data_IF_903531035537
#
_entry.id   IF_903531035537
#
_cell.length_a   1.000
_cell.length_b   1.000
_cell.length_c   1.000
_cell.angle_alpha   90.00
_cell.angle_beta   90.00
_cell.angle_gamma   90.00
#
_symmetry.space_group_name_H-M   'P 1'
#
loop_
_entity.id
_entity.type
_entity.pdbx_description
1 polymer ?
#
# COMPACT_ATOMS: atom_id res chain seq x y z
N UNK A 1 -17.57 -3.91 -11.51
CA UNK A 1 -17.53 -5.00 -10.57
C UNK A 1 -16.60 -4.38 -9.61
N UNK A 2 -16.69 -2.96 -8.56
CA UNK A 2 -15.38 -2.78 -7.80
C UNK A 2 -15.12 -4.24 -6.38
N UNK A 3 -14.00 -3.99 -6.49
CA UNK A 3 -13.74 -5.39 -5.98
C UNK A 3 -13.47 -4.09 -4.05
N UNK A 4 -13.54 -4.59 -3.30
CA UNK A 4 -14.05 -5.20 -1.69
C UNK A 4 -12.70 -4.30 -1.64
N UNK A 5 -11.93 -3.89 -1.97
CA UNK A 5 -10.89 -3.04 -1.28
C UNK A 5 -10.64 -2.31 -1.76
N UNK A 6 -11.56 -1.74 -3.07
CA UNK A 6 -11.65 -0.45 -3.93
C UNK A 6 -12.58 0.19 -3.13
N UNK A 7 -13.45 -0.21 -2.68
CA UNK A 7 -14.63 0.40 -1.73
C UNK A 7 -14.09 0.17 -0.56
N UNK A 8 -13.16 -0.52 0.27
CA UNK A 8 -12.24 0.18 1.38
C UNK A 8 -11.75 1.97 1.32
N UNK A 9 -11.14 1.72 -0.24
CA UNK A 9 -10.58 2.89 0.10
C UNK A 9 -10.92 4.43 -0.21
N UNK A 10 -12.23 4.08 -0.97
CA UNK A 10 -12.84 5.08 -1.06
C UNK A 10 -13.70 5.72 0.12
N UNK A 11 -13.88 4.60 1.20
CA UNK A 11 -14.73 5.53 2.40
C UNK A 11 -13.64 6.13 3.31
N UNK A 12 -12.28 6.15 2.96
CA UNK A 12 -10.57 7.00 3.13
C UNK A 12 -10.66 8.01 2.18
N UNK A 13 -11.51 8.49 0.89
CA UNK A 13 -11.40 9.51 -0.25
C UNK A 13 -9.49 9.01 -0.67
N UNK A 14 -9.72 7.60 -0.79
CA UNK A 14 -8.07 7.33 -1.21
C UNK A 14 -6.74 7.66 -0.56
N UNK A 15 -7.30 8.57 0.75
CA UNK A 15 -6.30 9.01 1.36
C UNK A 15 -5.37 10.55 0.47
N UNK A 16 -6.42 11.04 -0.27
CA UNK A 16 -6.07 12.24 -0.83
C UNK A 16 -5.62 13.02 0.18
N UNK A 17 -4.77 13.84 -0.08
CA UNK A 17 -3.66 14.92 0.48
C UNK A 17 -3.58 14.86 1.72
N UNK A 18 -3.54 13.50 2.21
CA UNK A 18 -2.94 13.08 3.48
C UNK A 18 -1.82 12.68 3.35
N UNK A 19 -0.99 12.61 4.76
CA UNK A 19 0.60 13.11 5.18
C UNK A 19 0.71 11.68 5.53
N UNK A 20 1.80 11.20 4.75
CA UNK A 20 2.73 9.93 5.72
C UNK A 20 3.35 10.08 6.33
N UNK A 21 2.95 9.62 7.93
CA UNK A 21 4.01 9.59 8.98
C UNK A 21 4.30 8.42 9.29
N UNK A 22 3.94 6.70 9.00
CA UNK A 22 4.81 5.56 9.27
C UNK A 22 4.83 4.60 8.06
N UNK A 23 5.36 3.89 8.13
CA UNK A 23 6.02 3.00 7.39
C UNK A 23 6.53 1.67 7.97
N UNK A 24 5.99 0.82 8.34
CA UNK A 24 6.23 -0.32 9.16
C UNK A 24 5.82 -1.52 8.85
N UNK A 25 6.80 -2.91 9.36
CA UNK A 25 6.57 -3.90 8.85
C UNK A 25 6.46 -4.92 10.41
N UNK A 26 5.32 -6.01 10.00
CA UNK A 26 5.28 -7.00 11.26
C UNK A 26 4.95 -8.15 10.81
N UNK A 27 5.13 -9.49 11.68
CA UNK A 27 5.12 -10.54 11.00
C UNK A 27 3.84 -11.42 12.02
N UNK A 28 3.05 -12.08 11.32
CA UNK A 28 2.08 -12.72 12.46
C UNK A 28 2.64 -13.96 12.52
N UNK A 29 2.53 -14.91 13.79
CA UNK A 29 2.73 -16.10 14.11
C UNK A 29 4.06 -16.30 14.48
N UNK A 30 4.96 -15.24 14.43
CA UNK A 30 6.67 -15.23 14.74
C UNK A 30 7.57 -16.20 13.79
N UNK A 31 7.03 -16.47 12.84
CA UNK A 31 7.80 -16.77 11.81
C UNK A 31 9.22 -15.72 11.34
N UNK A 32 9.87 -14.88 11.98
CA UNK A 32 10.36 -13.99 11.68
C UNK A 32 10.83 -13.17 10.58
N UNK A 33 9.92 -13.72 9.49
CA UNK A 33 9.58 -13.00 7.89
C UNK A 33 8.62 -12.18 8.06
N UNK A 34 8.49 -11.03 8.00
CA UNK A 34 7.42 -9.75 8.06
C UNK A 34 6.47 -10.26 6.73
N UNK A 35 5.92 -10.78 7.35
CA UNK A 35 3.94 -10.51 5.93
C UNK A 35 3.01 -9.89 6.26
N UNK A 36 3.08 -8.33 7.50
CA UNK A 36 2.39 -7.26 7.24
C UNK A 36 2.86 -6.22 7.49
N UNK A 37 2.59 -5.43 6.23
CA UNK A 37 2.74 -3.76 5.87
C UNK A 37 1.85 -2.93 6.81
N UNK A 38 2.50 -1.93 6.99
CA UNK A 38 1.33 -0.91 7.43
C UNK A 38 1.94 0.37 6.91
N UNK A 39 0.68 0.74 6.81
CA UNK A 39 0.83 2.62 5.91
C UNK A 39 -0.20 3.33 7.00
N UNK A 40 0.72 4.53 7.95
CA UNK A 40 0.13 4.91 8.56
C UNK A 40 0.03 6.66 7.73
N UNK A 41 -1.16 7.37 7.80
CA UNK A 41 -1.44 8.62 7.43
C UNK A 41 -2.36 9.15 8.24
N UNK A 42 -1.99 11.04 8.07
CA UNK A 42 -3.46 11.99 8.43
C UNK A 42 -3.18 12.95 7.48
N UNK A 43 -4.31 13.85 7.63
CA UNK A 43 -5.20 14.72 7.16
C UNK A 43 -4.30 16.10 8.20
N UNK A 44 -4.07 15.70 9.94
CA UNK A 44 -3.89 16.64 10.73
C UNK A 44 -5.29 16.90 11.48
N UNK A 45 -5.87 16.50 10.97
CA UNK A 45 -7.55 16.45 12.21
C UNK A 45 -7.58 14.89 12.57
N UNK A 46 -7.61 13.93 11.38
CA UNK A 46 -7.87 12.06 11.45
C UNK A 46 -6.60 11.73 11.17
N UNK A 47 -6.13 9.98 11.79
CA UNK A 47 -5.22 9.48 11.58
C UNK A 47 -5.72 8.08 10.98
N UNK A 48 -5.07 7.20 9.93
CA UNK A 48 -5.92 5.96 9.19
C UNK A 48 -4.50 5.21 9.56
N UNK A 49 -4.84 4.06 10.05
CA UNK A 49 -3.77 2.82 9.52
C UNK A 49 -4.05 1.87 8.94
N UNK A 50 -3.55 2.12 8.17
CA UNK A 50 -3.94 1.37 6.50
C UNK A 50 -3.18 -0.36 6.68
N UNK A 51 -3.44 -1.69 7.18
CA UNK A 51 -2.91 -2.50 7.64
C UNK A 51 -3.29 -3.77 6.27
N UNK A 52 -2.04 -3.75 5.67
CA UNK A 52 -1.73 -5.16 4.73
C UNK A 52 -1.56 -6.04 5.02
N UNK A 53 -2.32 -7.39 4.89
CA UNK A 53 -1.95 -8.80 5.26
C UNK A 53 -1.78 -9.66 4.91
N UNK A 54 -0.44 -10.80 5.11
CA UNK A 54 -0.13 -11.87 4.10
C UNK A 54 0.59 -10.81 2.61
N UNK A 55 1.41 -10.09 3.29
CA UNK A 55 2.54 -9.35 2.16
C UNK A 55 2.75 -10.33 1.40
N UNK A 56 3.26 -10.11 -0.05
CA UNK A 56 4.19 -11.36 -0.71
C UNK A 56 5.15 -10.42 -1.30
N UNK A 57 4.79 -9.23 -1.67
CA UNK A 57 6.03 -8.20 -2.25
C UNK A 57 5.50 -6.54 -1.31
N UNK A 58 6.30 -6.17 -1.19
CA UNK A 58 6.55 -4.36 -1.28
C UNK A 58 7.68 -3.95 -1.88
N UNK A 59 7.33 -2.71 -2.94
CA UNK A 59 8.36 -1.86 -2.77
C UNK A 59 7.91 -0.12 -2.53
N UNK A 60 8.67 0.36 -2.28
CA UNK A 60 8.77 1.79 -2.15
C UNK A 60 10.05 2.26 -3.09
N UNK A 61 9.74 3.91 -3.47
CA UNK A 61 10.95 4.45 -3.88
C UNK A 61 10.65 6.34 -3.40
N UNK A 62 11.54 6.90 -3.78
CA UNK A 62 11.59 8.49 -3.22
C UNK A 62 11.30 8.46 -2.12
N UNK A 63 10.88 9.58 -1.84
CA UNK A 63 10.54 10.06 -0.14
C UNK A 63 11.03 11.74 0.58
N UNK A 64 10.57 12.12 0.92
CA UNK A 64 10.48 13.29 1.46
C UNK A 64 10.43 14.00 2.98
N UNK A 65 10.26 15.13 3.77
CA UNK A 65 9.17 15.56 4.50
C UNK A 65 8.12 15.50 4.30
N UNK A 66 7.67 15.98 3.57
CA UNK A 66 5.67 15.77 3.28
C UNK A 66 4.95 14.81 2.76
N UNK A 67 5.89 13.34 2.34
CA UNK A 67 5.07 12.68 1.79
C UNK A 67 3.27 12.78 1.86
N UNK A 68 2.69 13.28 0.32
CA UNK A 68 1.78 13.73 0.29
C UNK A 68 0.69 12.88 -0.50
N UNK A 69 -0.04 12.29 -0.17
CA UNK A 69 -0.91 11.17 -0.94
C UNK A 69 -1.62 11.56 -2.08
N UNK A 70 -1.38 11.50 -3.21
CA UNK A 70 -2.28 11.74 -4.34
C UNK A 70 -3.60 10.75 -4.07
N UNK A 71 -3.08 9.29 -4.30
CA UNK A 71 -4.48 8.44 -4.24
C UNK A 71 -4.13 7.04 -3.84
N UNK A 72 -4.20 6.43 -2.92
CA UNK A 72 -4.22 4.79 -2.51
C UNK A 72 -5.31 4.08 -3.67
N UNK A 73 -5.01 3.21 -4.01
CA UNK A 73 -5.90 2.37 -5.11
C UNK A 73 -5.77 1.27 -5.48
N UNK A 74 -6.45 0.21 -5.33
CA UNK A 74 -6.62 -1.41 -5.76
C UNK A 74 -5.90 -1.13 -7.50
N UNK A 75 -4.85 -2.06 -7.90
CA UNK A 75 -4.78 -1.49 -9.38
C UNK A 75 -5.06 -2.97 -9.70
N UNK A 76 -5.38 -2.92 -11.36
CA UNK A 76 -5.58 -4.06 -12.15
C UNK A 76 -4.67 -4.40 -13.00
N UNK A 77 -4.10 -5.68 -13.06
CA UNK A 77 -3.44 -6.43 -14.25
C UNK A 77 -3.52 -5.83 -15.59
N UNK A 78 -2.95 -5.31 -16.32
CA UNK A 78 -2.71 -4.68 -17.50
C UNK A 78 -3.35 -3.55 -17.65
N UNK A 79 -3.51 -2.78 -16.81
CA UNK A 79 -3.25 -1.19 -16.42
C UNK A 79 -1.89 -0.56 -16.46
N UNK A 80 -1.81 0.60 -16.75
CA UNK A 80 -0.56 1.34 -16.27
C UNK A 80 0.32 1.29 -15.15
N UNK A 81 -1.39 1.94 -14.38
CA UNK A 81 -1.08 1.64 -12.97
C UNK A 81 -0.20 0.33 -12.00
N UNK A 82 -0.99 -0.86 -12.93
CA UNK A 82 -0.26 -1.78 -12.30
C UNK A 82 0.89 -2.19 -13.15
N UNK A 83 1.57 -1.61 -14.18
CA UNK A 83 2.72 -2.00 -14.45
C UNK A 83 3.63 -1.10 -13.84
N UNK A 84 3.15 -0.09 -13.37
CA UNK A 84 4.07 0.94 -12.48
C UNK A 84 4.58 0.60 -10.98
N UNK A 85 3.17 -0.05 -10.64
CA UNK A 85 3.50 -1.46 -9.37
C UNK A 85 4.16 -2.44 -9.42
N UNK A 86 4.21 -3.48 -10.65
CA UNK A 86 5.14 -4.13 -10.82
C UNK A 86 6.65 -3.74 -11.44
N UNK A 87 6.54 -2.75 -11.77
CA UNK A 87 8.37 -2.13 -11.48
C UNK A 87 8.89 -1.77 -9.74
N UNK A 88 7.98 -1.44 -9.32
CA UNK A 88 8.58 -1.27 -8.19
C UNK A 88 8.50 -2.47 -7.21
N UNK A 89 7.43 -3.15 -7.15
CA UNK A 89 7.59 -4.61 -6.68
C UNK A 89 8.68 -5.74 -7.13
N UNK A 90 8.96 -5.30 -8.03
CA UNK A 90 10.18 -5.98 -9.24
C UNK A 90 11.29 -6.13 -7.98
N UNK A 91 11.71 -5.24 -7.59
CA UNK A 91 12.67 -4.63 -6.48
C UNK A 91 12.27 -5.67 -5.01
N UNK A 92 11.63 -6.07 -4.91
CA UNK A 92 11.45 -7.01 -3.46
C UNK A 92 11.92 -8.34 -3.44
N UNK A 93 12.04 -9.11 -2.71
CA UNK A 93 12.07 -10.49 -2.65
C UNK A 93 11.17 -11.52 -3.27
N UNK A 94 11.46 -11.90 -4.77
CA UNK A 94 10.02 -12.94 -4.84
C UNK A 94 10.68 -14.58 -4.79
N UNK A 95 9.43 -15.06 -3.76
CA UNK A 95 8.67 -16.15 -3.18
C UNK A 95 7.86 -16.42 -4.47
N UNK A 96 7.85 -17.85 -4.53
CA UNK A 96 6.91 -18.43 -5.68
C UNK A 96 5.64 -18.05 -5.16
N UNK A 97 4.71 -17.65 -4.21
CA UNK A 97 3.48 -17.28 -3.54
C UNK A 97 3.60 -16.00 -4.36
N UNK A 98 2.05 -15.65 -4.88
CA UNK A 98 1.53 -14.58 -4.77
C UNK A 98 0.42 -14.11 -4.53
N UNK A 99 -0.07 -13.04 -3.71
CA UNK A 99 -1.04 -12.80 -3.14
C UNK A 99 -2.28 -12.11 -3.86
N UNK A 100 -3.02 -12.02 -3.31
CA UNK A 100 -4.42 -11.87 -4.27
C UNK A 100 -4.38 -10.40 -4.86
N UNK A 101 -4.03 -9.73 -4.31
CA UNK A 101 -4.22 -7.94 -4.41
C UNK A 101 -2.94 -6.83 -4.74
N UNK A 102 -3.23 -6.61 -5.61
CA UNK A 102 -2.75 -5.08 -5.60
C UNK A 102 -2.74 -3.62 -6.16
N UNK A 103 -2.24 -3.57 -4.41
CA UNK A 103 -2.22 -1.70 -4.13
C UNK A 103 -1.22 -1.09 -4.71
N UNK A 104 -1.38 0.22 -5.56
CA UNK A 104 -0.10 1.33 -5.49
C UNK A 104 -0.83 2.69 -4.89
N UNK A 105 -0.03 3.61 -3.95
CA UNK A 105 0.13 4.38 -4.13
C UNK A 105 0.80 5.84 -4.79
N UNK A 106 -0.10 6.43 -5.06
CA UNK A 106 0.59 7.38 -6.02
C UNK A 106 0.63 8.45 -4.97
N UNK A 107 1.65 9.66 -5.24
CA UNK A 107 1.86 10.32 -4.42
C UNK A 107 1.79 11.77 -5.39
N UNK A 108 1.60 12.87 -4.34
CA UNK A 108 1.28 14.04 -5.04
C UNK A 108 2.87 15.07 -4.58
N UNK A 109 3.60 14.20 -3.80
CA UNK A 109 5.25 14.80 -3.63
C UNK A 109 5.79 13.71 -2.67
N UNK A 110 6.75 13.09 -2.99
CA UNK A 110 7.50 12.54 -1.46
C UNK A 110 7.66 10.56 -1.99
N UNK A 111 6.96 10.18 -1.41
CA UNK A 111 6.99 8.37 -1.51
C UNK A 111 5.74 7.62 -2.46
N UNK A 112 6.32 6.96 -3.23
CA UNK A 112 5.35 5.84 -4.10
C UNK A 112 5.82 4.35 -3.22
N UNK A 113 5.00 3.92 -3.69
CA UNK A 113 4.53 2.53 -2.70
C UNK A 113 3.65 1.79 -3.69
N UNK A 114 4.04 0.32 -3.51
CA UNK A 114 3.51 -0.67 -3.89
C UNK A 114 3.31 -2.12 -2.98
N UNK A 115 2.10 -2.28 -3.09
CA UNK A 115 2.34 -3.60 -1.91
C UNK A 115 1.21 -4.53 -2.69
N UNK A 116 1.78 -6.30 -2.51
CA UNK A 116 1.19 -6.89 -3.33
C UNK A 116 0.75 -7.73 -1.93
N UNK A 117 -0.95 -8.16 -1.68
CA UNK A 117 -1.53 -8.94 -0.43
C UNK A 117 -2.50 -9.33 -0.02
N UNK A 118 -3.20 -10.45 0.74
CA UNK A 118 -4.36 -11.24 0.44
C UNK A 118 -5.75 -10.23 1.22
N UNK A 119 -5.18 -9.30 2.69
CA UNK A 119 -6.11 -8.72 2.84
C UNK A 119 -5.78 -7.31 3.41
N UNK A 120 -6.85 -6.62 3.77
CA UNK A 120 -6.64 -5.38 3.79
C UNK A 120 -7.90 -5.06 4.94
N UNK A 121 -7.16 -3.88 5.84
CA UNK A 121 -8.01 -3.22 7.22
C UNK A 121 -7.42 -2.10 7.14
N UNK A 122 -8.19 -1.00 7.68
CA UNK A 122 -8.03 0.21 8.12
C UNK A 122 -8.76 1.00 8.98
N UNK A 123 -8.30 1.24 9.90
CA UNK A 123 -8.55 1.90 11.28
C UNK A 123 -8.26 3.19 11.74
#
# INVERSE_FOLDING_TARGET
MTDTVSEIFDRFDNLHDWYVDGILTESEGGSGIPDIFILRAHDGQRRATVTFEGVTRLGFEAGGLLNIVNSLEAVRPGTEAYAKAEALLSRSAHGERRARYVAYLYSTLGVELAVEFDRLRID
#
